data_IF_788218025930
#
_entry.id   IF_788218025930
#
_cell.length_a   1.000
_cell.length_b   1.000
_cell.length_c   1.000
_cell.angle_alpha   90.00
_cell.angle_beta   90.00
_cell.angle_gamma   90.00
#
_symmetry.space_group_name_H-M   'P 1'
#
loop_
_entity.id
_entity.type
_entity.pdbx_description
1 polymer ?
#
# COMPACT_ATOMS: atom_id res chain seq x y z
N UNK A 1 -12.70 -10.41 -28.66
CA UNK A 1 -13.28 -11.64 -28.56
C UNK A 1 -13.42 -12.17 -27.21
N UNK A 2 -15.27 -11.78 -26.90
CA UNK A 2 -15.87 -11.61 -25.71
C UNK A 2 -16.73 -13.69 -25.57
N UNK A 3 -16.02 -14.57 -26.03
CA UNK A 3 -16.67 -15.99 -25.22
C UNK A 3 -16.63 -15.34 -23.86
N UNK A 4 -18.03 -15.05 -23.54
CA UNK A 4 -18.87 -15.06 -22.26
C UNK A 4 -18.06 -15.89 -21.51
N UNK A 5 -18.16 -17.18 -21.51
CA UNK A 5 -17.43 -18.45 -20.62
C UNK A 5 -15.86 -18.17 -20.92
N UNK A 6 -15.10 -17.74 -21.54
CA UNK A 6 -13.69 -17.72 -21.43
C UNK A 6 -13.27 -17.46 -20.00
N UNK A 7 -12.18 -17.89 -19.63
CA UNK A 7 -11.96 -18.07 -18.20
C UNK A 7 -10.92 -16.44 -18.08
N UNK A 8 -10.46 -15.56 -19.33
CA UNK A 8 -10.31 -14.36 -19.20
C UNK A 8 -11.07 -13.64 -18.73
N UNK A 9 -12.26 -13.68 -19.07
CA UNK A 9 -13.53 -13.00 -19.15
C UNK A 9 -13.98 -13.12 -17.46
N UNK A 10 -13.61 -14.32 -17.40
CA UNK A 10 -13.90 -14.49 -15.61
C UNK A 10 -13.66 -13.69 -14.73
N UNK A 11 -12.09 -13.92 -14.79
CA UNK A 11 -11.17 -13.29 -14.01
C UNK A 11 -11.09 -11.40 -14.57
N UNK A 12 -11.61 -11.15 -15.53
CA UNK A 12 -11.43 -9.70 -15.78
C UNK A 12 -13.29 -9.46 -14.84
N UNK A 13 -13.78 -9.98 -14.97
CA UNK A 13 -15.26 -9.89 -14.33
C UNK A 13 -15.08 -9.59 -12.59
N UNK A 14 -14.09 -10.12 -11.80
CA UNK A 14 -13.57 -10.71 -10.69
C UNK A 14 -12.55 -9.06 -10.56
N UNK A 15 -12.16 -8.48 -11.15
CA UNK A 15 -11.20 -7.08 -11.21
C UNK A 15 -9.60 -7.71 -11.22
N UNK A 16 -9.43 -8.85 -11.90
CA UNK A 16 -8.11 -9.88 -12.09
C UNK A 16 -7.53 -8.66 -13.35
N UNK A 17 -6.06 -8.49 -13.32
CA UNK A 17 -5.48 -8.38 -14.59
C UNK A 17 -5.56 -9.12 -15.78
N UNK A 18 -5.35 -9.04 -17.09
CA UNK A 18 -5.65 -9.59 -17.91
C UNK A 18 -4.32 -10.69 -18.42
N UNK A 19 -4.42 -11.83 -17.91
CA UNK A 19 -3.77 -12.65 -19.03
C UNK A 19 -3.53 -12.39 -20.22
N UNK A 20 -2.13 -13.19 -20.60
CA UNK A 20 -1.79 -12.87 -21.67
C UNK A 20 -2.11 -11.87 -23.01
N UNK A 21 -3.10 -10.76 -22.63
CA UNK A 21 -3.00 -9.81 -23.44
C UNK A 21 -3.14 -8.22 -23.07
N UNK A 22 -2.79 -8.33 -22.02
CA UNK A 22 -2.49 -6.95 -21.35
C UNK A 22 -2.24 -5.99 -22.17
N UNK A 23 -2.30 -4.39 -21.95
CA UNK A 23 -1.94 -3.20 -23.06
C UNK A 23 -0.15 -3.54 -22.70
N UNK A 24 0.12 -3.65 -21.84
CA UNK A 24 1.89 -3.86 -21.57
C UNK A 24 2.06 -3.89 -20.10
N UNK A 25 3.74 -4.71 -20.25
CA UNK A 25 4.02 -5.10 -18.81
C UNK A 25 3.73 -3.68 -17.72
N UNK A 26 4.05 -4.29 -16.56
CA UNK A 26 4.42 -3.30 -15.72
C UNK A 26 5.68 -2.46 -15.59
N UNK A 27 5.73 -1.63 -14.57
CA UNK A 27 6.82 -0.79 -13.93
C UNK A 27 7.53 -0.57 -12.84
N UNK A 28 8.49 -0.76 -12.64
CA UNK A 28 9.10 -0.47 -11.06
C UNK A 28 9.85 0.56 -11.33
N UNK A 29 9.11 2.29 -10.70
CA UNK A 29 9.35 3.33 -10.72
C UNK A 29 10.18 3.97 -9.88
N UNK A 30 10.64 3.07 -8.50
CA UNK A 30 11.51 3.26 -7.47
C UNK A 30 11.90 1.93 -6.28
N UNK A 31 13.17 2.24 -6.05
CA UNK A 31 13.54 0.99 -5.62
C UNK A 31 15.08 1.39 -4.75
N UNK A 32 14.60 1.25 -3.15
CA UNK A 32 15.68 1.69 -2.00
C UNK A 32 15.90 0.66 -0.91
N UNK A 33 17.31 0.44 -1.01
CA UNK A 33 17.43 -0.27 0.23
C UNK A 33 18.22 0.33 1.05
N UNK A 34 18.04 0.59 2.11
CA UNK A 34 18.64 1.17 3.54
C UNK A 34 18.42 0.92 4.36
N UNK A 35 19.08 1.25 5.41
CA UNK A 35 19.43 0.66 6.65
C UNK A 35 17.68 0.46 7.25
N UNK A 36 17.66 -0.55 7.79
CA UNK A 36 16.84 -1.13 8.37
C UNK A 36 14.86 -1.26 7.41
N UNK A 37 15.32 -1.04 5.93
CA UNK A 37 13.89 -0.76 5.16
C UNK A 37 14.69 -1.14 3.91
N UNK A 38 13.07 -1.70 3.18
CA UNK A 38 13.02 -1.82 1.93
C UNK A 38 12.15 -1.01 0.98
N UNK A 39 12.28 -0.40 0.47
CA UNK A 39 11.21 0.23 -0.26
C UNK A 39 10.88 -0.08 -1.69
N UNK A 40 9.76 -0.27 -2.93
CA UNK A 40 9.49 -0.56 -3.82
C UNK A 40 8.38 0.69 -3.92
N UNK A 41 8.43 0.95 -5.17
CA UNK A 41 6.92 1.91 -6.46
C UNK A 41 7.04 1.12 -7.26
N UNK A 42 6.03 0.45 -7.85
CA UNK A 42 5.46 -0.47 -8.88
C UNK A 42 4.20 0.50 -9.48
N UNK A 43 4.34 0.77 -10.76
CA UNK A 43 3.05 0.93 -11.54
C UNK A 43 2.54 -0.63 -12.56
N UNK A 44 1.08 -0.86 -12.40
CA UNK A 44 0.66 -2.33 -13.10
C UNK A 44 -0.25 -2.12 -13.94
N UNK A 45 -0.59 -0.43 -14.24
CA UNK A 45 -1.82 -0.12 -15.24
C UNK A 45 -2.09 -0.87 -16.14
N UNK A 46 -1.22 -1.03 -16.73
CA UNK A 46 -1.08 -2.00 -18.37
C UNK A 46 -1.65 -3.23 -17.97
N UNK A 47 -1.25 -3.60 -16.65
CA UNK A 47 -2.03 -5.32 -16.65
C UNK A 47 -3.73 -5.32 -16.40
N UNK A 48 -3.61 -4.36 -16.07
CA UNK A 48 -4.94 -3.85 -15.93
C UNK A 48 -6.30 -3.68 -17.42
N UNK A 49 -5.60 -3.12 -17.93
CA UNK A 49 -6.07 -2.38 -19.80
C UNK A 49 -5.63 -3.30 -20.48
N UNK A 50 -6.47 -3.46 -21.32
CA UNK A 50 -6.43 -4.73 -23.02
C UNK A 50 -6.81 -3.73 -23.92
N UNK A 51 -6.44 -3.27 -24.40
CA UNK A 51 -6.75 -3.19 -26.13
C UNK A 51 -7.29 -3.98 -26.98
N UNK A 52 -6.90 -5.11 -27.08
CA UNK A 52 -7.68 -5.65 -27.95
C UNK A 52 -8.71 -6.28 -27.51
N UNK A 53 -8.79 -6.89 -26.48
CA UNK A 53 -10.75 -6.62 -25.44
C UNK A 53 -11.29 -5.61 -25.29
N UNK A 54 -11.10 -4.43 -25.98
CA UNK A 54 -11.53 -2.82 -25.76
C UNK A 54 -11.49 -2.51 -24.33
N UNK A 55 -11.08 -2.79 -23.41
CA UNK A 55 -11.22 -2.75 -21.97
C UNK A 55 -9.73 -2.19 -21.08
N UNK A 56 -10.36 -0.69 -21.65
CA UNK A 56 -9.54 0.40 -20.98
C UNK A 56 -9.71 1.49 -20.01
N UNK A 57 -10.59 1.13 -19.21
CA UNK A 57 -11.32 1.67 -17.74
C UNK A 57 -10.58 2.06 -16.98
N UNK A 58 -9.24 1.51 -16.89
CA UNK A 58 -8.83 1.66 -15.57
C UNK A 58 -7.30 2.35 -15.63
N UNK A 59 -7.51 3.64 -15.03
CA UNK A 59 -6.81 4.93 -15.21
C UNK A 59 -5.59 4.95 -14.58
N UNK A 60 -5.43 3.96 -13.64
CA UNK A 60 -3.89 4.09 -12.54
C UNK A 60 -4.17 2.68 -11.57
N UNK A 61 -2.76 1.61 -11.46
CA UNK A 61 -2.87 0.69 -10.64
C UNK A 61 -1.28 1.29 -10.44
N UNK A 62 -1.24 2.02 -8.89
CA UNK A 62 0.50 1.81 -8.33
C UNK A 62 0.17 1.31 -6.63
N UNK A 63 1.52 0.79 -6.60
CA UNK A 63 1.71 0.04 -5.47
C UNK A 63 2.71 0.47 -4.75
N UNK A 64 2.80 1.42 -3.62
CA UNK A 64 3.99 1.77 -2.87
C UNK A 64 4.24 0.46 -2.17
N UNK A 65 5.31 -0.16 -1.50
CA UNK A 65 5.65 -0.99 -0.46
C UNK A 65 6.83 -0.76 0.40
N UNK A 66 6.80 -0.60 1.83
CA UNK A 66 7.53 -0.38 2.11
C UNK A 66 7.42 -1.53 3.75
N UNK A 67 9.21 -2.58 3.23
CA UNK A 67 9.53 -3.38 4.86
C UNK A 67 10.25 -2.66 5.48
N UNK A 68 9.47 -2.61 6.73
CA UNK A 68 10.55 -2.06 8.10
C UNK A 68 11.13 -3.12 8.76
N UNK A 69 12.68 -3.02 9.22
CA UNK A 69 12.96 -4.46 10.17
C UNK A 69 12.54 -4.17 11.08
N UNK A 70 12.32 -5.01 12.36
CA UNK A 70 12.13 -6.28 11.33
C UNK A 70 10.72 -6.95 10.87
N UNK A 71 9.39 -6.41 11.49
CA UNK A 71 8.46 -7.34 11.18
C UNK A 71 7.45 -6.40 10.77
N UNK A 72 7.40 -5.77 9.82
CA UNK A 72 6.30 -4.34 9.64
C UNK A 72 6.48 -4.20 7.64
N UNK A 73 5.36 -4.19 7.26
CA UNK A 73 5.17 -3.80 5.67
C UNK A 73 4.14 -2.71 5.72
N UNK A 74 4.98 -1.48 5.33
CA UNK A 74 3.79 -0.75 4.95
C UNK A 74 3.52 -0.95 3.52
N UNK A 75 1.92 -0.74 3.04
CA UNK A 75 1.73 -0.85 1.58
C UNK A 75 0.48 0.30 1.24
N UNK A 76 1.00 0.89 0.35
CA UNK A 76 0.17 2.28 -0.13
C UNK A 76 -0.75 1.83 -1.67
N UNK A 77 -1.60 1.72 -1.87
CA UNK A 77 -2.38 1.08 -3.30
C UNK A 77 -2.79 2.44 -4.01
N UNK A 78 -2.69 2.87 -5.02
CA UNK A 78 -3.39 4.47 -5.78
C UNK A 78 -3.81 3.65 -6.82
N UNK A 79 -5.65 3.39 -6.88
CA UNK A 79 -6.44 3.16 -7.54
C UNK A 79 -7.45 3.81 -8.60
N UNK A 80 -7.20 4.11 -9.75
CA UNK A 80 -8.39 4.59 -10.48
C UNK A 80 -9.02 4.40 -11.46
N UNK A 81 -10.34 4.48 -11.85
CA UNK A 81 -10.78 4.23 -13.33
C UNK A 81 -11.22 5.78 -14.04
N UNK A 82 -11.57 5.52 -15.27
CA UNK A 82 -12.06 6.88 -16.07
C UNK A 82 -13.70 6.74 -16.21
N UNK A 83 -13.92 5.85 -15.74
CA UNK A 83 -15.64 5.84 -15.07
C UNK A 83 -16.27 5.68 -13.52
N UNK A 84 -16.91 6.19 -13.25
CA UNK A 84 -17.80 5.55 -11.82
C UNK A 84 -18.28 3.72 -11.59
N UNK A 85 -18.59 3.57 -10.33
CA UNK A 85 -18.79 2.42 -10.28
C UNK A 85 -18.11 1.18 -10.40
N UNK A 86 -17.07 1.34 -10.70
CA UNK A 86 -16.31 0.21 -10.61
C UNK A 86 -15.57 -0.24 -9.42
N UNK A 87 -15.78 -1.26 -8.28
CA UNK A 87 -15.18 -2.40 -7.01
C UNK A 87 -13.65 -1.51 -7.50
N UNK A 88 -13.00 -1.23 -6.68
CA UNK A 88 -12.05 -1.31 -6.03
C UNK A 88 -11.37 -1.97 -4.82
N UNK A 89 -10.65 -3.28 -5.15
CA UNK A 89 -10.54 -4.39 -4.06
C UNK A 89 -9.10 -3.79 -3.65
N UNK A 90 -8.52 -4.63 -2.13
CA UNK A 90 -7.15 -4.99 -1.99
C UNK A 90 -7.40 -6.83 -1.64
N UNK A 91 -6.71 -7.18 -1.83
CA UNK A 91 -6.79 -8.78 -1.58
C UNK A 91 -5.46 -9.08 -0.69
N UNK A 92 -5.52 -9.91 0.20
CA UNK A 92 -4.41 -10.90 0.66
C UNK A 92 -4.74 -12.48 1.06
N UNK A 93 -3.93 -13.20 0.16
CA UNK A 93 -4.06 -14.92 0.68
C UNK A 93 -3.26 -14.99 1.95
N UNK A 94 -4.57 -15.94 2.70
CA UNK A 94 -4.08 -16.10 4.09
C UNK A 94 -3.55 -17.72 4.28
N UNK A 95 -3.54 -18.61 5.31
CA UNK A 95 -3.65 -20.00 5.17
C UNK A 95 -4.57 -20.45 6.07
N UNK A 96 -5.08 -19.32 7.31
CA UNK A 96 -6.12 -19.34 7.86
C UNK A 96 -6.98 -18.36 7.64
N UNK A 97 -8.40 -17.91 8.29
CA UNK A 97 -9.32 -17.30 8.51
C UNK A 97 -8.82 -16.06 9.78
N UNK A 98 -8.93 -14.82 8.94
CA UNK A 98 -8.67 -13.64 9.92
C UNK A 98 -9.78 -13.21 10.86
N UNK A 99 -9.75 -13.41 11.53
CA UNK A 99 -10.81 -12.35 12.35
C UNK A 99 -10.48 -10.97 12.49
N UNK A 100 -11.75 -10.14 12.01
CA UNK A 100 -11.89 -8.62 11.69
C UNK A 100 -12.22 -8.31 12.83
N UNK A 101 -11.56 -7.18 13.39
CA UNK A 101 -12.23 -6.17 14.67
C UNK A 101 -12.01 -4.86 14.48
N UNK A 102 -12.95 -3.95 13.63
CA UNK A 102 -12.70 -2.71 13.38
C UNK A 102 -12.27 -2.93 11.87
N UNK A 103 -10.82 -2.07 12.04
CA UNK A 103 -10.27 -1.91 11.10
C UNK A 103 -8.83 -2.68 11.45
N UNK A 104 -9.12 -3.42 12.12
CA UNK A 104 -7.70 -4.47 12.62
C UNK A 104 -8.04 -5.85 12.00
N UNK A 105 -7.19 -6.36 10.95
CA UNK A 105 -7.79 -8.37 11.02
C UNK A 105 -6.74 -8.64 11.43
N UNK A 106 -7.02 -9.95 11.98
CA UNK A 106 -5.74 -10.85 13.09
C UNK A 106 -6.05 -12.25 12.54
N UNK A 107 -5.01 -12.92 11.17
CA UNK A 107 -5.37 -14.69 11.31
C UNK A 107 -3.66 -14.85 11.82
N UNK A 108 -4.56 -15.67 12.25
CA UNK A 108 -3.85 -16.82 13.47
C UNK A 108 -3.34 -18.23 12.86
N UNK A 109 -2.05 -18.50 12.68
CA UNK A 109 -1.53 -19.30 12.17
C UNK A 109 -1.90 -21.33 13.46
N UNK A 110 -1.54 -21.66 12.95
CA UNK A 110 -1.99 -23.70 13.61
C UNK A 110 -0.70 -23.02 14.68
N UNK A 111 0.10 -22.65 14.65
CA UNK A 111 1.31 -22.87 15.46
C UNK A 111 1.15 -21.15 16.56
N UNK A 112 0.25 -20.56 16.27
CA UNK A 112 0.22 -19.45 17.16
C UNK A 112 0.67 -18.49 16.76
N UNK A 113 1.44 -18.48 15.71
CA UNK A 113 2.45 -17.10 15.15
C UNK A 113 1.16 -15.83 14.41
N UNK A 114 1.15 -14.93 14.49
CA UNK A 114 0.05 -14.44 13.75
C UNK A 114 0.64 -12.98 12.66
N UNK A 115 -0.17 -12.64 11.93
CA UNK A 115 -0.13 -11.79 11.12
C UNK A 115 -1.43 -10.58 11.60
N UNK A 116 -1.01 -9.43 11.76
CA UNK A 116 -2.20 -8.83 12.18
C UNK A 116 -2.60 -7.36 10.78
N UNK A 117 -3.13 -7.21 9.85
CA UNK A 117 -3.31 -6.05 9.29
C UNK A 117 -4.16 -4.50 9.55
N UNK A 118 -3.78 -3.99 10.09
CA UNK A 118 -4.14 -2.64 10.48
C UNK A 118 -4.79 -1.97 8.99
N UNK A 119 -6.13 -2.07 8.42
CA UNK A 119 -6.26 -1.01 7.21
C UNK A 119 -6.39 0.37 7.93
N UNK A 120 -5.87 1.39 7.44
CA UNK A 120 -5.83 2.92 7.69
C UNK A 120 -6.71 3.62 6.53
N UNK A 121 -6.76 2.95 5.53
CA UNK A 121 -7.21 3.72 4.04
C UNK A 121 -8.21 2.10 3.04
N UNK A 122 -9.34 2.91 2.62
CA UNK A 122 -10.15 4.00 3.22
C UNK A 122 -10.58 3.76 4.30
N UNK A 123 -11.40 4.65 5.36
CA UNK A 123 -11.28 5.04 6.06
C UNK A 123 -12.73 3.86 6.59
N UNK A 124 -13.78 4.47 5.71
CA UNK A 124 -15.08 3.63 5.98
C UNK A 124 -15.48 2.13 4.91
N UNK A 125 -13.84 1.45 4.71
CA UNK A 125 -13.46 0.27 3.97
C UNK A 125 -14.62 -1.06 4.49
N UNK A 126 -15.08 -1.75 3.84
CA UNK A 126 -15.43 -2.90 3.98
C UNK A 126 -14.70 -3.81 4.21
N UNK A 127 -14.53 -4.61 5.14
CA UNK A 127 -13.32 -5.55 5.34
C UNK A 127 -13.82 -7.18 5.86
N UNK A 128 -13.36 -8.02 4.93
CA UNK A 128 -13.89 -8.99 5.51
C UNK A 128 -12.37 -10.34 5.15
N UNK A 129 -12.50 -11.51 5.85
CA UNK A 129 -12.14 -12.38 5.50
C UNK A 129 -13.37 -13.73 4.68
N UNK A 130 -12.86 -14.45 3.46
CA UNK A 130 -13.53 -15.27 3.32
C UNK A 130 -12.13 -16.55 2.78
N UNK A 131 -12.96 -17.33 2.58
CA UNK A 131 -12.95 -18.44 2.31
C UNK A 131 -11.96 -18.39 0.34
N UNK A 132 -10.75 -18.74 0.00
CA UNK A 132 -10.59 -18.77 -0.91
C UNK A 132 -11.54 -19.28 -2.13
N UNK A 133 -11.39 -18.56 -3.24
CA UNK A 133 -12.59 -18.89 -4.04
C UNK A 133 -11.81 -20.11 -4.71
N UNK A 134 -13.29 -21.15 -4.81
CA UNK A 134 -13.32 -22.46 -5.35
C UNK A 134 -13.63 -21.95 -6.79
N UNK A 135 -12.22 -22.43 -8.14
CA UNK A 135 -11.86 -22.26 -9.51
C UNK A 135 -12.59 -23.98 -9.64
N UNK A 136 -13.86 -23.65 -9.79
CA UNK A 136 -14.41 -25.21 -9.75
C UNK A 136 -14.30 -26.24 -10.65
N UNK A 137 -13.59 -25.66 -12.13
CA UNK A 137 -12.88 -26.29 -13.28
C UNK A 137 -12.08 -27.19 -13.40
N UNK A 138 -11.03 -27.32 -12.27
CA UNK A 138 -9.79 -27.68 -13.07
C UNK A 138 -8.53 -28.32 -11.54
N UNK A 139 -9.15 -28.59 -10.63
CA UNK A 139 -8.01 -28.91 -9.71
C UNK A 139 -7.05 -28.03 -9.68
N UNK A 140 -7.12 -26.70 -9.84
CA UNK A 140 -6.16 -25.82 -10.38
C UNK A 140 -5.22 -25.03 -9.35
N UNK A 141 -5.31 -25.45 -8.04
CA UNK A 141 -5.26 -25.74 -6.48
C UNK A 141 -3.84 -26.17 -6.77
N UNK A 142 -2.25 -25.49 -6.58
CA UNK A 142 -1.34 -26.37 -6.51
C UNK A 142 -1.43 -27.47 -5.56
N UNK A 143 -1.14 -28.35 -5.53
CA UNK A 143 -0.81 -29.91 -4.61
C UNK A 143 0.53 -28.75 -3.15
N UNK A 144 -0.39 -28.95 -2.31
CA UNK A 144 0.17 -28.31 -1.00
C UNK A 144 -0.19 -26.69 -0.65
N UNK A 145 -0.83 -26.57 -1.71
CA UNK A 145 -1.16 -24.86 -1.90
C UNK A 145 -2.16 -24.20 -0.13
N UNK A 146 -0.85 -23.58 0.85
CA UNK A 146 -1.50 -23.35 1.93
C UNK A 146 -2.46 -22.34 2.22
N UNK A 147 -2.64 -21.63 1.37
CA UNK A 147 -3.53 -20.31 0.60
C UNK A 147 -4.84 -20.72 1.03
N UNK A 148 -5.63 -20.98 2.25
CA UNK A 148 -6.91 -21.53 1.85
C UNK A 148 -8.15 -19.99 2.31
N UNK A 149 -7.89 -18.73 2.63
CA UNK A 149 -8.19 -17.96 2.90
C UNK A 149 -7.85 -16.90 2.38
N UNK A 150 -8.54 -15.27 2.31
CA UNK A 150 -8.39 -14.11 1.59
C UNK A 150 -8.96 -13.12 2.59
N UNK A 151 -8.23 -12.33 2.92
CA UNK A 151 -9.01 -11.07 3.38
C UNK A 151 -9.34 -9.86 2.41
N UNK A 152 -10.38 -9.29 2.55
CA UNK A 152 -10.77 -8.54 1.29
C UNK A 152 -10.93 -7.25 2.38
N UNK A 153 -10.52 -6.37 1.51
CA UNK A 153 -10.56 -5.01 1.76
C UNK A 153 -11.32 -4.34 0.20
N UNK A 154 -12.60 -3.74 0.57
CA UNK A 154 -13.32 -2.87 -0.65
C UNK A 154 -13.58 -1.38 -0.22
N UNK A 155 -13.37 -0.53 -1.19
CA UNK A 155 -13.53 0.98 -1.03
C UNK A 155 -15.17 0.84 -1.39
N UNK A 156 -15.88 1.36 -0.59
CA UNK A 156 -17.81 1.07 -0.47
C UNK A 156 -18.02 2.96 -1.73
N UNK A 157 -19.06 1.74 -2.29
CA UNK A 157 -19.55 2.61 -3.44
C UNK A 157 -18.86 2.43 -4.78
N UNK A 158 -18.11 1.87 -5.07
CA UNK A 158 -17.51 1.93 -6.10
C UNK A 158 -16.60 3.44 -7.23
N UNK A 159 -15.80 4.18 -6.05
CA UNK A 159 -15.40 5.33 -6.30
C UNK A 159 -14.30 5.56 -7.46
N UNK A 160 -14.69 6.14 -8.43
CA UNK A 160 -13.99 7.06 -9.42
C UNK A 160 -12.35 6.44 -8.94
N UNK A 161 -11.81 6.64 -7.80
CA UNK A 161 -10.68 6.84 -7.26
C UNK A 161 -10.32 6.25 -6.19
N UNK A 162 -9.60 5.65 -5.28
CA UNK A 162 -9.84 5.10 -4.23
C UNK A 162 -7.99 5.16 -3.63
N UNK A 163 -7.96 5.10 -2.45
CA UNK A 163 -6.38 4.72 -1.76
C UNK A 163 -6.80 3.64 -0.55
N UNK A 164 -5.55 2.33 -1.03
CA UNK A 164 -5.68 1.84 0.60
C UNK A 164 -4.28 2.20 1.16
N UNK A 165 -4.44 2.04 2.24
CA UNK A 165 -3.14 1.82 3.18
C UNK A 165 -3.06 0.72 4.14
N UNK A 166 -2.69 0.15 4.45
CA UNK A 166 -1.95 -1.13 5.30
C UNK A 166 -0.48 -0.77 5.82
N UNK A 167 -0.68 -1.66 7.43
CA UNK A 167 0.33 -2.07 7.83
C UNK A 167 -0.14 -3.54 8.38
N UNK A 168 0.99 -3.99 7.83
CA UNK A 168 1.45 -5.55 7.70
C UNK A 168 2.30 -5.62 8.97
N UNK A 169 1.81 -6.62 10.21
CA UNK A 169 2.75 -6.71 11.15
C UNK A 169 2.76 -8.31 11.35
N UNK A 170 4.33 -9.03 11.28
CA UNK A 170 4.30 -10.12 11.81
C UNK A 170 4.75 -10.41 13.18
N UNK A 171 3.92 -11.04 14.44
CA UNK A 171 3.72 -11.17 15.56
C UNK A 171 4.06 -13.13 15.87
N UNK A 172 4.91 -12.65 17.37
CA UNK A 172 4.53 -13.72 17.76
C UNK A 172 3.44 -14.73 18.74
N UNK A 173 3.26 -15.59 18.97
CA UNK A 173 1.75 -16.08 19.27
C UNK A 173 1.13 -15.07 21.10
N UNK A 174 0.83 -14.47 20.97
CA UNK A 174 -0.15 -13.70 22.23
C UNK A 174 0.67 -12.33 22.62
N UNK A 175 1.52 -11.95 21.62
CA UNK A 175 2.42 -10.89 21.38
C UNK A 175 0.91 -9.98 21.02
N UNK A 176 0.94 -8.49 22.03
CA UNK A 176 0.44 -7.22 21.62
C UNK A 176 0.75 -6.94 20.22
N UNK A 177 -0.28 -6.55 18.91
CA UNK A 177 0.38 -5.58 17.82
C UNK A 177 0.69 -3.96 18.45
N UNK A 178 1.75 -3.56 17.71
CA UNK A 178 2.40 -2.27 18.02
C UNK A 178 1.35 -1.41 17.30
N UNK A 179 1.12 0.04 17.87
CA UNK A 179 0.59 0.70 17.33
C UNK A 179 0.68 1.47 16.46
N UNK A 180 -0.57 1.62 15.37
CA UNK A 180 -0.11 2.18 13.87
C UNK A 180 -1.33 3.28 13.83
N UNK A 181 -1.24 4.19 13.40
CA UNK A 181 -1.53 5.63 13.59
C UNK A 181 -1.52 6.19 11.82
N UNK A 182 -2.25 6.79 11.20
CA UNK A 182 -2.82 6.77 9.84
C UNK A 182 -2.02 8.80 10.37
N UNK A 183 -1.14 9.04 9.12
CA UNK A 183 -0.53 10.23 9.11
C UNK A 183 -0.33 11.00 7.86
N UNK A 184 -1.19 12.45 7.74
CA UNK A 184 -1.67 12.95 6.61
C UNK A 184 -0.63 14.19 6.92
N UNK A 185 -0.56 14.73 5.23
CA UNK A 185 0.24 16.10 5.15
C UNK A 185 -0.23 17.29 5.56
N UNK A 186 0.16 17.90 6.54
CA UNK A 186 -1.45 19.41 6.84
C UNK A 186 -0.81 20.61 5.85
N UNK A 187 0.39 20.11 4.72
CA UNK A 187 0.52 21.79 4.39
C UNK A 187 1.79 20.87 3.08
N UNK A 188 1.55 21.53 1.77
CA UNK A 188 2.32 21.62 0.52
C UNK A 188 1.79 20.63 -0.43
N UNK A 189 2.68 19.74 -0.44
CA UNK A 189 2.81 18.66 -1.64
C UNK A 189 1.71 17.23 -1.25
N UNK A 190 0.58 16.53 -1.77
CA UNK A 190 -0.52 15.72 -0.48
C UNK A 190 1.20 14.44 -0.31
N UNK A 191 0.85 14.25 0.70
CA UNK A 191 1.37 13.01 1.14
C UNK A 191 0.61 12.34 2.34
N UNK A 192 0.39 10.91 1.82
CA UNK A 192 -0.08 10.27 3.23
C UNK A 192 0.37 9.02 3.65
N UNK A 193 0.42 7.97 4.67
CA UNK A 193 1.04 7.47 5.41
C UNK A 193 1.16 6.60 7.02
N UNK A 194 1.38 5.68 7.24
CA UNK A 194 1.64 5.51 8.43
C UNK A 194 3.05 5.65 9.50
N UNK A 195 1.99 5.82 10.62
CA UNK A 195 3.54 5.83 11.79
C UNK A 195 2.82 4.27 12.60
N UNK A 196 4.24 3.80 12.91
CA UNK A 196 4.03 2.22 13.19
C UNK A 196 5.37 2.55 14.27
N UNK A 197 5.37 2.04 15.69
CA UNK A 197 6.31 2.42 16.46
C UNK A 197 7.18 4.09 16.51
N UNK A 198 7.96 4.16 16.29
CA UNK A 198 8.32 5.14 16.26
C UNK A 198 8.84 6.20 14.97
N UNK A 199 8.68 5.14 13.72
CA UNK A 199 8.48 5.51 12.49
C UNK A 199 7.66 5.88 11.73
N UNK A 200 7.80 6.93 10.83
CA UNK A 200 6.81 7.31 10.08
C UNK A 200 7.37 6.71 8.61
N UNK A 201 6.34 6.68 7.94
CA UNK A 201 6.40 5.99 6.62
C UNK A 201 5.38 6.67 5.44
N UNK A 202 5.53 7.71 4.59
CA UNK A 202 4.95 8.89 4.01
C UNK A 202 4.95 8.38 2.19
N UNK A 203 4.09 8.38 1.60
CA UNK A 203 3.80 8.11 0.18
C UNK A 203 3.23 9.31 -0.01
N UNK A 204 3.63 9.66 -1.66
CA UNK A 204 2.98 10.92 -2.69
C UNK A 204 1.38 10.31 -2.69
N UNK A 205 0.50 10.81 -2.28
CA UNK A 205 -0.64 10.74 -3.50
C UNK A 205 -0.52 10.98 -4.38
N UNK A 206 -0.15 11.63 -5.06
CA UNK A 206 0.03 11.70 -6.69
C UNK A 206 1.36 11.26 -7.18
N UNK A 207 1.66 10.25 -7.97
CA UNK A 207 3.00 9.43 -8.30
C UNK A 207 4.10 10.53 -9.25
N UNK A 208 4.94 10.78 -8.92
CA UNK A 208 5.70 11.71 -9.95
C UNK A 208 5.30 13.28 -9.78
N UNK A 209 4.79 13.54 -8.86
CA UNK A 209 4.46 14.96 -8.71
C UNK A 209 5.89 15.26 -7.96
N UNK A 210 6.42 16.47 -8.58
CA UNK A 210 7.60 17.71 -7.97
C UNK A 210 7.43 17.93 -6.50
N UNK A 211 8.06 17.85 -5.77
CA UNK A 211 7.75 18.21 -4.25
C UNK A 211 8.55 19.73 -3.92
N UNK A 212 8.04 20.32 -3.95
CA UNK A 212 8.61 21.82 -3.78
C UNK A 212 8.40 22.04 -2.10
N UNK A 213 7.16 21.80 -1.10
CA UNK A 213 7.66 21.93 0.11
C UNK A 213 6.40 20.65 0.68
N UNK A 214 6.73 20.32 1.80
CA UNK A 214 5.51 19.03 2.36
C UNK A 214 5.81 18.89 4.03
N UNK A 215 4.63 19.39 4.39
CA UNK A 215 4.99 19.73 5.88
C UNK A 215 4.00 18.01 6.84
N UNK A 216 4.25 17.69 7.65
CA UNK A 216 3.55 16.76 8.34
C UNK A 216 3.59 16.85 9.58
N UNK A 217 2.23 16.64 10.52
CA UNK A 217 3.11 16.56 12.19
C UNK A 217 2.75 14.69 12.57
N UNK A 218 3.39 14.57 13.55
CA UNK A 218 3.38 13.21 14.41
C UNK A 218 3.77 13.32 15.70
N UNK A 219 3.57 12.42 16.99
CA UNK A 219 3.58 12.57 18.00
C UNK A 219 5.23 12.83 18.26
N UNK A 220 5.91 13.62 19.30
CA UNK A 220 6.85 13.75 19.46
C UNK A 220 8.14 12.89 20.15
N UNK A 221 7.33 11.65 19.98
CA UNK A 221 7.99 10.60 20.66
C UNK A 221 8.34 9.66 19.08
N UNK A 222 8.11 10.17 18.18
CA UNK A 222 9.05 9.76 16.57
C UNK A 222 9.89 10.26 16.33
N UNK A 223 10.80 9.17 15.94
CA UNK A 223 12.52 9.53 15.83
C UNK A 223 12.73 9.52 14.23
N UNK A 224 12.18 8.14 13.26
CA UNK A 224 12.62 8.04 12.19
C UNK A 224 11.45 8.84 11.11
N UNK A 225 11.34 9.48 10.26
CA UNK A 225 10.77 9.70 8.70
C UNK A 225 11.17 8.46 7.46
N UNK A 226 10.81 8.30 6.89
CA UNK A 226 10.70 7.89 5.67
C UNK A 226 9.83 8.41 4.57
N UNK A 227 10.52 9.26 3.78
CA UNK A 227 9.80 9.77 2.81
C UNK A 227 9.99 9.64 1.77
N UNK A 228 9.53 8.81 0.83
CA UNK A 228 9.03 8.48 -0.77
C UNK A 228 8.73 8.79 -1.63
N UNK A 229 9.25 8.84 -2.63
CA UNK A 229 8.75 9.58 -4.17
C UNK A 229 8.52 10.29 -3.88
N UNK A 230 10.38 10.55 -3.82
CA UNK A 230 10.75 12.03 -4.11
C UNK A 230 11.73 12.12 -5.34
N UNK A 231 12.50 13.30 -5.67
CA UNK A 231 12.98 13.29 -7.32
C UNK A 231 14.53 12.78 -6.73
N UNK A 232 14.77 11.20 -7.62
CA UNK A 232 16.14 10.87 -7.10
C UNK A 232 17.22 12.05 -7.06
N UNK A 233 18.60 11.64 -6.08
CA UNK A 233 19.23 12.54 -5.82
C UNK A 233 19.48 13.95 -5.76
N UNK A 234 17.87 14.19 -5.65
CA UNK A 234 17.72 16.12 -5.43
C UNK A 234 18.01 16.05 -3.68
N UNK A 235 18.22 17.32 -3.72
CA UNK A 235 18.83 17.77 -2.48
C UNK A 235 17.16 18.12 -2.01
N UNK A 236 17.19 18.35 -0.26
CA UNK A 236 16.14 19.13 0.38
C UNK A 236 16.42 19.70 1.81
N UNK A 237 15.97 20.70 2.15
CA UNK A 237 16.40 21.38 3.26
C UNK A 237 14.66 20.34 4.27
N UNK A 238 15.20 20.47 5.65
CA UNK A 238 14.72 19.87 6.50
C UNK A 238 14.43 20.89 7.79
N UNK A 239 12.96 21.09 8.45
CA UNK A 239 12.78 21.64 9.32
C UNK A 239 11.92 21.07 10.38
N UNK A 240 12.28 21.04 11.31
CA UNK A 240 11.29 20.47 12.75
C UNK A 240 11.55 21.47 13.69
N UNK A 241 10.30 20.94 14.66
CA UNK A 241 9.55 22.36 15.38
C UNK A 241 8.65 21.23 16.11
N UNK A 242 8.73 21.01 17.80
CA UNK A 242 8.47 20.39 18.78
C UNK A 242 7.55 21.87 19.71
N UNK A 243 6.56 21.47 19.50
CA UNK A 243 5.09 22.25 20.15
C UNK A 243 3.92 21.21 20.70
N UNK A 244 3.79 21.35 22.36
CA UNK A 244 2.41 21.19 22.38
C UNK A 244 2.14 19.31 22.47
N UNK A 245 3.73 18.57 22.51
CA UNK A 245 3.76 17.44 22.58
C UNK A 245 3.66 16.68 21.33
N UNK A 246 3.74 17.46 20.25
CA UNK A 246 3.77 17.00 18.85
C UNK A 246 5.09 17.75 18.24
N UNK A 247 5.77 16.72 17.30
CA UNK A 247 7.11 17.30 16.21
C UNK A 247 5.88 17.41 14.72
N UNK A 248 6.33 18.56 14.80
CA UNK A 248 5.81 19.36 13.06
C UNK A 248 6.91 18.65 12.30
N UNK A 249 7.29 18.17 11.35
CA UNK A 249 8.60 17.99 10.15
C UNK A 249 8.39 18.58 8.46
N UNK A 250 9.39 19.67 8.70
CA UNK A 250 8.74 20.36 6.94
C UNK A 250 9.87 19.88 5.95
N UNK A 251 9.90 19.43 4.66
CA UNK A 251 10.89 19.74 3.75
C UNK A 251 10.47 20.28 2.67
N UNK A 252 11.40 20.94 2.04
CA UNK A 252 11.60 22.09 1.01
C UNK A 252 12.72 21.33 -0.18
N UNK A 253 12.40 21.77 -1.11
CA UNK A 253 13.85 21.70 -2.10
C UNK A 253 15.04 22.55 -1.87
N UNK A 254 15.93 22.19 -1.80
CA UNK A 254 17.26 22.68 -0.84
C UNK A 254 18.14 21.47 -1.16
N UNK A 255 19.16 21.71 -0.47
CA UNK A 255 20.66 21.18 -0.15
C UNK A 255 21.13 20.05 0.84
N UNK A 256 20.16 20.44 1.39
CA UNK A 256 21.12 19.64 3.04
C UNK A 256 21.32 18.30 3.01
N UNK A 257 20.16 17.45 2.38
CA UNK A 257 20.02 15.61 2.54
C UNK A 257 19.64 15.88 1.61
N UNK A 258 20.18 14.69 0.91
CA UNK A 258 19.30 14.11 -0.83
C UNK A 258 18.67 12.74 -0.48
N UNK A 259 17.42 13.16 -1.58
CA UNK A 259 17.10 11.72 -1.62
C UNK A 259 17.67 10.51 -2.54
N UNK A 260 17.82 9.08 -1.88
CA UNK A 260 18.46 8.50 -2.76
C UNK A 260 18.11 8.19 -3.83
N UNK A 261 18.13 6.77 -4.61
CA UNK A 261 18.35 6.65 -6.46
C UNK A 261 16.79 6.16 -6.02
N UNK A 262 16.17 5.97 -5.35
CA UNK A 262 14.58 5.40 -5.45
C UNK A 262 13.74 6.39 -5.10
N UNK A 263 14.28 7.53 -4.54
CA UNK A 263 13.62 8.53 -4.50
C UNK A 263 12.86 8.67 -3.05
N UNK A 264 13.86 7.61 -1.90
CA UNK A 264 13.33 7.81 -0.63
C UNK A 264 14.69 9.05 0.32
N UNK A 265 14.00 9.78 1.09
CA UNK A 265 14.89 10.67 2.27
C UNK A 265 14.23 9.91 3.53
N UNK A 266 15.13 9.67 4.45
CA UNK A 266 15.32 9.14 5.83
C UNK A 266 15.51 10.56 6.69
N UNK A 267 14.52 10.58 7.20
CA UNK A 267 14.83 11.91 8.37
C UNK A 267 15.28 11.29 9.55
N UNK A 268 15.92 11.43 10.30
CA UNK A 268 16.31 11.21 11.89
C UNK A 268 16.11 12.11 12.49
N UNK A 269 15.37 12.27 13.56
CA UNK A 269 15.16 13.41 14.74
C UNK A 269 15.43 13.02 16.06
N UNK A 270 16.50 13.91 16.58
CA UNK A 270 16.74 13.73 18.12
C UNK A 270 15.21 13.63 19.24
N UNK A 271 15.02 13.02 19.79
CA UNK A 271 14.08 12.70 20.56
C UNK A 271 14.16 12.41 21.94
#
# INVERSE_FOLDING_TARGET
>A
HNEPDGYRNILWQRGSQWMYVASGDPEILGLSVGDGYIYALGDATNLYNSEVELSTDVAHVSRSIVWLQPDHIVVYDRAASKSEGRFKRFWLNLPAEAVVAGNISTMTTAGGQQLVVTTLLPTDAEIGSEPAESLLEANEVAIGEPMHFRLRVEAPGGPRETRFLHVLQGADAGSAADSVMLVESGAGTPFVGALVADTVVLFPVDVGVEVGELTWAVPAGTARHLVTGLVPGRGYDIETQMANGELTVTIRAGSAQRADDGGVLLVEVQV
#
